data_IF_624567964433
#
_entry.id   IF_624567964433
#
_cell.length_a   1.000
_cell.length_b   1.000
_cell.length_c   1.000
_cell.angle_alpha   90.00
_cell.angle_beta   90.00
_cell.angle_gamma   90.00
#
_symmetry.space_group_name_H-M   'P 1'
#
loop_
_entity.id
_entity.type
_entity.pdbx_description
1 polymer ?
#
# COMPACT_ATOMS: atom_id res chain seq x y z
N UNK A 1 -3.08 -23.25 1.06
CA UNK A 1 -3.94 -22.00 1.61
C UNK A 1 -4.71 -22.46 2.96
N UNK A 2 -4.88 -23.58 3.57
CA UNK A 2 -5.21 -23.95 5.02
C UNK A 2 -4.83 -22.95 6.03
N UNK A 3 -3.16 -22.93 6.13
CA UNK A 3 -2.79 -22.04 7.55
C UNK A 3 -2.85 -20.60 7.20
N UNK A 4 -3.43 -20.15 6.20
CA UNK A 4 -3.50 -18.29 6.25
C UNK A 4 -4.87 -18.26 6.10
N UNK A 5 -5.76 -18.85 5.79
CA UNK A 5 -7.33 -18.65 5.47
C UNK A 5 -8.06 -17.34 6.32
N UNK A 6 -7.48 -17.33 7.53
CA UNK A 6 -8.44 -16.10 8.49
C UNK A 6 -7.20 -14.86 8.31
N UNK A 7 -6.08 -15.25 7.70
CA UNK A 7 -5.28 -13.38 7.34
C UNK A 7 -5.65 -12.83 6.13
N UNK A 8 -7.24 -12.30 6.21
CA UNK A 8 -7.56 -11.65 5.11
C UNK A 8 -6.74 -10.40 4.75
N UNK A 9 -5.80 -10.10 5.33
CA UNK A 9 -4.81 -9.04 4.45
C UNK A 9 -4.18 -10.09 3.57
N UNK A 10 -3.58 -10.89 4.17
CA UNK A 10 -2.66 -11.63 3.56
C UNK A 10 -3.31 -12.27 2.11
N UNK A 11 -4.23 -12.98 2.34
CA UNK A 11 -5.15 -13.56 1.08
C UNK A 11 -5.98 -12.48 0.09
N UNK A 12 -5.96 -10.99 0.42
CA UNK A 12 -6.25 -10.08 -0.54
C UNK A 12 -5.06 -9.59 -1.00
N UNK A 13 -3.94 -9.83 -0.39
CA UNK A 13 -2.23 -9.18 -0.56
C UNK A 13 -1.82 -10.20 -1.94
N UNK A 14 -1.84 -11.36 -1.68
CA UNK A 14 -1.66 -12.35 -2.72
C UNK A 14 -2.66 -12.69 -3.93
N UNK A 15 -4.22 -12.70 -3.75
CA UNK A 15 -5.24 -12.66 -5.13
C UNK A 15 -4.43 -11.02 -5.52
N UNK A 16 -4.11 -10.24 -4.97
CA UNK A 16 -3.60 -8.99 -5.82
C UNK A 16 -2.85 -9.44 -6.75
N UNK A 17 -1.54 -10.06 -6.37
CA UNK A 17 -0.06 -10.61 -6.63
C UNK A 17 -0.47 -11.28 -7.95
N UNK A 18 -1.54 -12.85 -7.94
CA UNK A 18 -1.86 -13.29 -8.47
C UNK A 18 -2.93 -12.94 -10.07
N UNK A 19 -3.84 -12.25 -9.74
CA UNK A 19 -4.50 -11.57 -10.56
C UNK A 19 -3.80 -10.40 -11.76
N UNK A 20 -2.90 -9.73 -11.49
CA UNK A 20 -2.71 -8.76 -11.44
C UNK A 20 -0.80 -8.75 -12.40
N UNK A 21 -0.33 -9.90 -11.57
CA UNK A 21 1.32 -10.00 -11.97
C UNK A 21 2.39 -8.69 -11.24
N UNK A 22 1.83 -8.28 -10.36
CA UNK A 22 2.83 -7.17 -9.74
C UNK A 22 3.66 -8.21 -8.74
N UNK A 23 4.93 -7.49 -8.52
CA UNK A 23 6.02 -7.80 -7.70
C UNK A 23 5.43 -7.66 -6.19
N UNK A 24 6.19 -8.56 -5.23
CA UNK A 24 5.93 -8.18 -3.98
C UNK A 24 5.88 -7.11 -3.20
N UNK A 25 6.97 -6.04 -3.58
CA UNK A 25 6.72 -4.57 -3.54
C UNK A 25 6.29 -3.95 -3.72
N UNK A 26 5.68 -3.48 -5.19
CA UNK A 26 4.34 -3.21 -5.81
C UNK A 26 3.20 -3.61 -4.89
N UNK A 27 3.02 -4.79 -4.38
CA UNK A 27 1.86 -4.73 -4.05
C UNK A 27 1.65 -3.88 -2.98
N UNK A 28 2.86 -4.65 -2.40
CA UNK A 28 2.84 -3.89 -0.59
C UNK A 28 3.00 -2.14 -0.77
N UNK A 29 3.30 -1.84 -1.93
CA UNK A 29 3.42 -0.08 -2.12
C UNK A 29 2.16 0.51 -2.90
N UNK A 30 1.32 0.08 -2.63
CA UNK A 30 -0.38 0.32 -3.29
C UNK A 30 -0.85 0.79 -2.19
N UNK A 31 -1.23 2.50 -2.42
CA UNK A 31 -2.15 3.22 -1.71
C UNK A 31 -3.59 3.46 -2.08
N UNK A 32 -5.02 2.83 -1.48
CA UNK A 32 -5.67 3.51 -1.88
C UNK A 32 -6.33 4.49 -3.22
N UNK A 33 -5.32 5.68 -3.03
CA UNK A 33 -5.05 6.57 -4.10
C UNK A 33 -4.46 6.38 -5.50
N UNK A 34 -3.86 4.45 -5.44
CA UNK A 34 -3.54 3.90 -6.61
C UNK A 34 -4.63 3.29 -7.44
N UNK A 35 -5.69 2.79 -6.50
CA UNK A 35 -6.73 1.92 -7.25
C UNK A 35 -8.14 3.09 -7.37
N UNK A 36 -8.26 2.96 -8.35
CA UNK A 36 -9.24 3.24 -9.28
C UNK A 36 -10.59 1.98 -8.97
N UNK A 37 -11.84 2.01 -8.32
CA UNK A 37 -12.67 0.92 -7.95
C UNK A 37 -13.29 1.45 -9.26
N UNK A 38 -13.49 2.51 -9.41
CA UNK A 38 -14.89 2.97 -10.68
C UNK A 38 -15.01 2.21 -12.01
N UNK A 39 -13.54 3.11 -12.27
CA UNK A 39 -12.76 2.66 -13.53
C UNK A 39 -11.86 1.50 -13.32
N UNK A 40 -11.86 0.85 -12.37
CA UNK A 40 -11.38 -0.39 -12.44
C UNK A 40 -10.29 -0.62 -12.80
N UNK A 41 -9.14 0.60 -12.30
CA UNK A 41 -7.57 0.69 -12.95
C UNK A 41 -6.99 0.35 -11.54
N UNK A 42 -5.51 -0.27 -11.55
CA UNK A 42 -4.57 -0.08 -10.79
C UNK A 42 -3.71 0.35 -11.35
N UNK A 43 -2.75 1.90 -10.56
CA UNK A 43 -1.67 2.42 -11.35
C UNK A 43 -0.21 1.51 -10.69
N UNK A 44 0.27 1.60 -10.81
CA UNK A 44 1.72 0.97 -10.54
C UNK A 44 2.77 1.95 -11.19
N UNK A 45 2.96 2.86 -9.23
CA UNK A 45 4.47 3.62 -9.89
C UNK A 45 5.16 3.69 -8.59
N UNK A 46 4.78 3.11 -7.30
CA UNK A 46 6.06 2.48 -6.47
C UNK A 46 6.04 1.45 -6.20
N UNK A 47 7.72 1.24 -5.37
CA UNK A 47 7.37 -0.03 -4.92
C UNK A 47 8.44 0.09 -3.42
N UNK A 48 7.86 -0.51 -2.28
CA UNK A 48 8.42 -0.70 -0.93
C UNK A 48 9.48 -1.14 -0.81
N UNK A 49 10.27 -0.81 0.01
CA UNK A 49 11.50 -1.60 0.55
C UNK A 49 12.07 -1.07 1.91
N UNK A 50 12.84 -1.96 2.63
CA UNK A 50 13.19 -1.26 3.81
C UNK A 50 14.84 -1.06 4.10
N UNK A 51 15.38 -0.01 4.34
CA UNK A 51 17.11 0.01 4.48
C UNK A 51 17.64 -0.28 5.88
N UNK A 52 18.18 -1.60 5.61
CA UNK A 52 18.23 -2.54 6.66
C UNK A 52 19.39 -2.09 7.76
N UNK A 53 19.63 -0.73 7.66
CA UNK A 53 20.40 -0.43 8.76
C UNK A 53 20.26 1.00 9.54
N UNK A 54 19.01 0.92 9.70
CA UNK A 54 17.80 2.18 10.62
C UNK A 54 17.41 1.36 11.62
N UNK A 55 17.90 1.56 12.72
CA UNK A 55 17.09 1.00 14.17
C UNK A 55 15.75 1.16 14.14
N UNK A 56 14.37 0.80 13.97
CA UNK A 56 13.41 0.46 13.96
C UNK A 56 12.28 0.25 12.42
N UNK A 57 13.45 -0.59 11.21
CA UNK A 57 12.88 -0.93 10.54
C UNK A 57 11.57 -0.14 9.37
N UNK A 58 12.72 0.91 9.39
CA UNK A 58 11.79 1.85 8.30
C UNK A 58 11.48 1.90 7.07
N UNK A 59 9.95 1.71 6.74
CA UNK A 59 9.65 1.74 5.53
C UNK A 59 9.98 3.14 4.18
N UNK A 60 10.28 2.58 3.08
CA UNK A 60 10.42 3.42 2.14
C UNK A 60 9.89 3.39 1.08
N UNK A 61 9.26 4.18 0.13
CA UNK A 61 8.43 4.06 -1.29
C UNK A 61 9.28 4.88 -1.95
N UNK A 62 9.95 4.02 -3.32
CA UNK A 62 10.72 4.57 -4.18
C UNK A 62 9.65 4.43 -5.40
N UNK A 63 10.30 5.34 -6.21
CA UNK A 63 9.92 5.14 -7.70
C UNK A 63 10.28 4.55 -8.17
N UNK A 64 9.49 3.33 -8.99
CA UNK A 64 10.03 2.59 -10.44
C UNK A 64 11.12 2.86 -10.95
N UNK A 65 12.43 2.01 -11.09
CA UNK A 65 13.28 2.27 -11.66
C UNK A 65 13.59 2.79 -13.15
N UNK A 66 12.17 2.33 -14.10
CA UNK A 66 12.20 3.09 -15.28
C UNK A 66 11.12 3.42 -15.47
N UNK A 67 10.71 4.15 -16.71
CA UNK A 67 9.47 5.20 -17.21
C UNK A 67 8.48 4.11 -17.46
N UNK A 68 8.86 2.44 -18.28
CA UNK A 68 8.09 1.21 -18.62
C UNK A 68 7.71 0.47 -17.41
N UNK A 69 7.85 0.77 -15.58
CA UNK A 69 7.72 0.39 -14.89
C UNK A 69 6.48 0.94 -14.30
N UNK A 70 6.12 2.19 -14.96
CA UNK A 70 5.14 2.80 -14.70
C UNK A 70 3.86 2.13 -15.63
N UNK A 71 2.72 1.36 -15.34
CA UNK A 71 1.89 0.72 -16.07
C UNK A 71 0.17 0.90 -15.02
N UNK A 72 -0.74 0.90 -15.81
CA UNK A 72 -1.95 0.58 -15.34
C UNK A 72 -2.57 -0.94 -15.50
N UNK A 73 -3.33 -1.55 -14.51
CA UNK A 73 -3.69 -2.59 -14.64
C UNK A 73 -4.97 -2.68 -14.68
N UNK A 74 -5.74 -3.61 -14.83
CA UNK A 74 -7.31 -3.46 -15.27
C UNK A 74 -7.76 -4.53 -14.25
N UNK A 75 -8.49 -3.98 -13.66
CA UNK A 75 -9.34 -5.06 -12.22
C UNK A 75 -10.33 -5.92 -12.99
N UNK A 76 -10.27 -7.56 -12.97
CA UNK A 76 -11.06 -8.33 -13.31
C UNK A 76 -12.35 -8.48 -12.04
N UNK A 77 -13.18 -9.00 -12.43
CA UNK A 77 -14.71 -9.04 -11.30
C UNK A 77 -14.33 -9.74 -10.14
N UNK A 78 -13.72 -10.49 -10.10
CA UNK A 78 -13.25 -11.60 -9.18
C UNK A 78 -11.99 -10.82 -8.02
N UNK A 79 -10.92 -9.99 -8.39
CA UNK A 79 -10.54 -8.71 -8.10
C UNK A 79 -11.06 -7.86 -7.26
N UNK A 80 -11.67 -7.23 -7.91
CA UNK A 80 -12.97 -6.23 -7.63
C UNK A 80 -13.89 -6.44 -6.89
N UNK A 81 -14.29 -7.73 -6.47
CA UNK A 81 -15.11 -7.85 -5.12
C UNK A 81 -14.26 -8.42 -3.89
N UNK A 82 -12.99 -8.86 -4.12
CA UNK A 82 -12.49 -8.94 -3.24
C UNK A 82 -11.78 -7.92 -2.45
N UNK A 83 -11.02 -6.64 -3.41
CA UNK A 83 -10.46 -5.43 -3.20
C UNK A 83 -12.16 -4.56 -2.55
N UNK A 84 -13.20 -4.76 -2.86
CA UNK A 84 -14.03 -3.44 -2.42
C UNK A 84 -14.68 -4.69 -0.98
N UNK A 85 -14.85 -5.75 -0.84
CA UNK A 85 -14.91 -6.16 0.46
C UNK A 85 -13.93 -5.95 1.50
N UNK A 86 -12.71 -6.11 1.07
CA UNK A 86 -11.31 -6.14 1.66
C UNK A 86 -11.04 -4.23 2.31
N UNK A 87 -11.79 -3.22 1.69
CA UNK A 87 -12.05 -1.66 1.66
C UNK A 87 -12.77 -2.08 2.81
N UNK A 88 -13.91 -2.35 2.35
CA UNK A 88 -14.79 -2.02 3.54
C UNK A 88 -14.32 -2.49 4.91
N UNK A 89 -13.97 -3.54 5.08
CA UNK A 89 -13.27 -4.50 6.07
C UNK A 89 -12.58 -3.18 6.87
N UNK A 90 -11.30 -2.49 6.18
CA UNK A 90 -10.84 -1.72 6.54
C UNK A 90 -11.36 -0.57 7.41
N UNK A 91 -12.50 -0.20 6.59
CA UNK A 91 -13.16 1.01 7.20
C UNK A 91 -13.89 1.05 8.62
N UNK A 92 -14.28 -0.64 8.49
CA UNK A 92 -14.54 -0.80 9.57
C UNK A 92 -13.40 -1.18 11.14
N UNK A 93 -12.50 -1.51 10.55
CA UNK A 93 -11.14 -1.61 11.46
C UNK A 93 -10.69 -0.03 12.14
N UNK A 94 -11.06 0.84 10.94
CA UNK A 94 -10.60 2.30 11.63
C UNK A 94 -11.74 2.71 12.17
N UNK A 95 -13.15 2.53 12.21
CA UNK A 95 -14.10 2.73 12.81
C UNK A 95 -13.63 2.08 15.06
N UNK A 96 -13.73 1.01 14.47
CA UNK A 96 -13.63 0.30 15.79
C UNK A 96 -12.17 0.60 16.85
N UNK A 97 -11.07 1.08 16.07
CA UNK A 97 -10.08 1.41 16.35
C UNK A 97 -9.73 2.84 17.11
N UNK A 98 -10.68 3.31 16.38
CA UNK A 98 -10.49 4.98 16.39
C UNK A 98 -9.72 6.13 16.33
N UNK A 99 -9.21 6.57 17.42
CA UNK A 99 -7.96 7.71 17.62
C UNK A 99 -6.68 6.19 17.83
N UNK A 100 -6.67 5.00 17.85
CA UNK A 100 -5.83 4.00 17.99
C UNK A 100 -5.37 3.25 16.88
N UNK A 101 -5.81 3.55 16.08
CA UNK A 101 -5.73 3.25 14.54
C UNK A 101 -4.55 4.09 13.84
N UNK A 102 -3.61 3.35 13.71
CA UNK A 102 -2.33 3.77 13.00
C UNK A 102 -2.25 4.21 11.98
N UNK A 103 -1.99 5.54 11.66
CA UNK A 103 -2.14 6.66 10.12
C UNK A 103 -0.77 6.72 9.93
N UNK A 104 -0.24 6.97 8.29
CA UNK A 104 0.87 6.93 7.65
C UNK A 104 0.66 8.77 7.34
N UNK A 105 2.00 9.05 7.16
CA UNK A 105 2.04 10.03 6.35
C UNK A 105 3.48 10.14 5.29
N UNK A 106 3.32 10.68 4.15
CA UNK A 106 4.70 10.70 3.13
C UNK A 106 5.52 11.67 3.54
N UNK A 107 7.22 11.11 3.80
CA UNK A 107 7.95 12.15 3.95
C UNK A 107 9.04 12.30 2.71
N UNK A 108 9.23 13.69 1.57
CA UNK A 108 10.09 13.51 0.63
C UNK A 108 11.35 13.30 1.16
N UNK A 109 11.91 12.50 0.16
CA UNK A 109 13.81 12.45 0.66
C UNK A 109 14.67 12.80 -0.37
N UNK A 110 15.11 14.00 -0.88
CA UNK A 110 15.53 14.78 -1.67
C UNK A 110 17.08 14.12 -1.49
N UNK A 111 18.05 14.45 -3.01
CA UNK A 111 19.48 13.83 -3.57
C UNK A 111 19.77 15.69 -3.37
N UNK A 112 21.49 15.14 -2.95
CA UNK A 112 22.22 16.46 -3.29
C UNK A 112 22.25 17.24 -3.36
N UNK A 113 20.94 17.42 -4.80
CA UNK A 113 20.85 18.19 -6.14
C UNK A 113 19.21 18.75 -5.93
N UNK A 114 18.62 18.34 -5.22
CA UNK A 114 16.99 18.71 -4.52
C UNK A 114 15.87 17.97 -4.79
N UNK A 115 16.70 16.68 -5.99
CA UNK A 115 15.40 15.75 -6.61
C UNK A 115 15.24 14.72 -5.96
N UNK A 116 13.76 15.09 -5.94
CA UNK A 116 13.10 13.73 -5.20
C UNK A 116 13.57 12.17 -5.97
N UNK A 117 14.06 11.82 -4.53
CA UNK A 117 14.32 10.08 -4.52
C UNK A 117 13.23 9.39 -4.72
N UNK A 118 12.89 9.59 -3.02
CA UNK A 118 11.99 8.75 -2.66
C UNK A 118 10.59 9.24 -1.32
N UNK A 119 10.03 8.25 -0.80
CA UNK A 119 9.30 8.79 0.30
C UNK A 119 9.47 8.20 1.57
N UNK A 120 9.47 8.51 3.04
CA UNK A 120 9.42 7.86 4.03
C UNK A 120 8.34 8.10 4.33
N UNK A 121 7.66 6.32 4.55
CA UNK A 121 6.52 6.07 5.71
C UNK A 121 6.70 6.41 7.06
N UNK A 122 6.13 7.52 7.24
CA UNK A 122 6.16 7.97 8.76
C UNK A 122 5.03 7.64 9.54
N UNK A 123 4.95 7.36 11.03
CA UNK A 123 3.48 7.43 11.57
C UNK A 123 2.91 8.38 12.33
N UNK A 124 2.35 8.80 11.32
CA UNK A 124 1.71 10.20 12.23
C UNK A 124 0.10 10.15 12.21
N UNK A 125 -0.30 11.21 13.10
CA UNK A 125 -1.87 11.43 13.21
C UNK A 125 -2.42 13.16 12.56
N UNK A 126 -0.95 13.60 11.57
CA UNK A 126 -1.48 14.86 10.76
C UNK A 126 -1.81 14.38 9.18
N UNK A 127 -3.05 15.62 9.09
CA UNK A 127 -3.60 15.19 8.25
C UNK A 127 -2.88 15.53 6.74
N UNK A 128 -2.26 16.52 6.82
CA UNK A 128 -1.05 16.82 5.34
C UNK A 128 0.18 15.68 5.49
N UNK A 129 -0.50 15.23 4.16
CA UNK A 129 0.21 14.33 3.18
C UNK A 129 -0.02 13.16 3.59
N UNK A 130 -1.04 13.07 4.30
CA UNK A 130 -1.83 11.35 4.51
C UNK A 130 -1.85 10.61 3.69
N UNK A 131 -1.48 9.51 3.80
CA UNK A 131 -1.37 7.79 3.00
C UNK A 131 -2.02 7.02 3.30
N UNK A 132 -2.91 6.26 2.50
CA UNK A 132 -3.84 5.77 2.86
C UNK A 132 -3.71 3.80 2.40
N UNK A 133 -2.49 3.41 3.18
CA UNK A 133 -2.00 1.57 2.56
C UNK A 133 -2.88 0.69 2.68
N UNK A 134 -2.75 0.29 1.71
CA UNK A 134 -3.79 -1.06 1.27
C UNK A 134 -4.02 -1.85 2.39
N UNK A 135 -2.55 -2.03 1.96
CA UNK A 135 -2.56 -4.09 2.65
C UNK A 135 -2.10 -3.65 4.60
N UNK A 136 -2.62 -3.18 5.68
CA UNK A 136 -2.59 -3.08 6.83
C UNK A 136 -2.58 -3.99 7.68
N UNK A 137 -2.13 -4.37 8.64
CA UNK A 137 -2.82 -5.68 9.74
C UNK A 137 -4.29 -4.43 10.43
N UNK A 138 -5.02 -5.18 11.31
CA UNK A 138 -6.07 -4.76 11.93
C UNK A 138 -5.95 -2.99 12.63
N UNK A 139 -4.88 -3.13 13.13
CA UNK A 139 -5.13 -1.81 14.26
C UNK A 139 -4.18 -0.28 13.25
N UNK A 140 -4.29 -0.91 11.92
CA UNK A 140 -3.35 0.08 10.92
C UNK A 140 -2.16 -0.19 10.63
N UNK A 141 -1.22 -1.13 11.61
CA UNK A 141 0.16 -1.09 11.34
C UNK A 141 0.46 -1.73 9.90
N UNK A 142 1.65 -0.97 9.36
CA UNK A 142 2.29 -1.40 8.16
C UNK A 142 3.46 -1.86 7.82
#
# INVERSE_FOLDING_TARGET
>A
MGRFKNNKVFVCAFLTACYTGMRTGEVFALTWDDIDLENRIIKINKTVYAKDKEENGRWYLGTTKTIGSHREIYICDTLYSFLYKYKELQDNYKKECGKNYKRYTLEEVKNKYGKLVEYKIIKSNSKRNRVEMVFTRKDGTY
#
